data_IF_423799412338
#
_entry.id   IF_423799412338
#
_cell.length_a   1.000
_cell.length_b   1.000
_cell.length_c   1.000
_cell.angle_alpha   90.00
_cell.angle_beta   90.00
_cell.angle_gamma   90.00
#
_symmetry.space_group_name_H-M   'P 1'
#
loop_
_entity.id
_entity.type
_entity.pdbx_description
1 polymer ?
#
# COMPACT_ATOMS: atom_id res chain seq x y z
N UNK A 1 -9.91 3.49 19.32
CA UNK A 1 -8.66 4.24 19.35
C UNK A 1 -8.03 3.45 17.87
N UNK A 2 -7.34 4.65 17.18
CA UNK A 2 -6.66 4.05 15.77
C UNK A 2 -5.40 3.42 16.16
N UNK A 3 -5.85 2.45 14.94
CA UNK A 3 -3.51 1.52 14.83
C UNK A 3 -3.00 2.29 15.18
N UNK A 4 -1.97 2.09 15.16
CA UNK A 4 -0.22 2.68 15.17
C UNK A 4 -0.37 2.36 14.01
N UNK A 5 -0.40 1.79 12.90
CA UNK A 5 -0.20 1.41 12.03
C UNK A 5 -0.28 2.33 10.38
N UNK A 6 1.27 2.36 10.12
CA UNK A 6 1.47 2.73 8.88
C UNK A 6 1.36 1.81 7.76
N UNK A 7 0.54 2.01 6.53
CA UNK A 7 0.29 1.20 5.26
C UNK A 7 0.82 1.82 4.15
N UNK A 8 2.10 0.79 3.09
CA UNK A 8 1.83 2.28 1.99
C UNK A 8 1.73 0.39 1.15
N UNK A 9 1.95 0.72 -0.16
CA UNK A 9 1.26 -0.23 -1.02
C UNK A 9 2.54 0.23 -1.94
N UNK A 10 3.40 -1.06 -2.32
CA UNK A 10 4.68 -1.61 -3.63
C UNK A 10 3.89 -2.80 -4.48
N UNK A 11 3.55 -1.82 -5.91
CA UNK A 11 3.61 -3.14 -6.84
C UNK A 11 4.54 -3.19 -7.89
N UNK A 12 4.16 -4.02 -9.09
CA UNK A 12 5.05 -4.22 -10.17
C UNK A 12 6.55 -4.51 -9.53
N UNK A 13 6.50 -5.10 -8.49
CA UNK A 13 8.19 -5.73 -8.40
C UNK A 13 9.04 -5.09 -8.63
N UNK A 14 9.32 -3.71 -8.87
CA UNK A 14 10.39 -3.15 -8.68
C UNK A 14 11.08 -3.12 -7.44
N UNK A 15 12.02 -2.69 -7.48
CA UNK A 15 13.03 -2.01 -5.84
C UNK A 15 12.87 -0.98 -5.73
N UNK A 16 12.44 -0.75 -4.64
CA UNK A 16 12.16 0.60 -3.75
C UNK A 16 13.22 1.95 -4.33
N UNK A 17 12.68 3.13 -4.81
CA UNK A 17 13.65 4.22 -5.24
C UNK A 17 14.22 4.45 -4.09
N UNK A 18 15.22 5.67 -4.54
CA UNK A 18 15.94 5.92 -3.08
C UNK A 18 14.80 6.87 -2.29
N UNK A 19 13.92 7.49 -3.12
CA UNK A 19 12.66 8.40 -2.47
C UNK A 19 12.06 8.11 -1.28
N UNK A 20 11.62 6.37 -2.00
CA UNK A 20 10.47 6.08 -1.37
C UNK A 20 11.19 5.36 0.15
N UNK A 21 12.64 4.58 0.05
CA UNK A 21 13.35 3.88 0.78
C UNK A 21 13.61 5.50 1.94
N UNK A 22 13.92 6.88 1.54
CA UNK A 22 14.18 7.74 2.95
C UNK A 22 13.24 8.05 3.29
N UNK A 23 11.65 7.84 2.58
CA UNK A 23 10.27 8.21 3.83
C UNK A 23 10.37 7.48 4.24
N UNK A 24 9.96 5.78 4.27
CA UNK A 24 9.84 4.89 5.08
C UNK A 24 11.38 5.11 6.21
N UNK A 25 12.31 5.53 6.31
CA UNK A 25 12.77 5.17 7.08
C UNK A 25 13.26 6.55 8.04
N UNK A 26 12.69 7.78 7.22
CA UNK A 26 12.28 8.88 7.77
C UNK A 26 10.83 8.69 8.80
N UNK A 27 10.17 7.48 8.68
CA UNK A 27 8.87 7.14 9.23
C UNK A 27 9.74 6.44 10.74
N UNK A 28 10.14 5.57 10.51
CA UNK A 28 11.28 4.67 11.40
C UNK A 28 12.18 5.44 12.69
N UNK A 29 11.94 7.10 11.95
CA UNK A 29 12.94 7.47 13.09
C UNK A 29 12.03 8.65 13.60
N UNK A 30 10.71 8.76 13.11
CA UNK A 30 9.88 10.11 13.48
C UNK A 30 8.57 9.57 14.69
N UNK A 31 8.46 8.54 14.24
CA UNK A 31 7.48 7.35 14.47
C UNK A 31 7.67 6.04 14.77
N UNK A 32 8.75 6.24 15.78
CA UNK A 32 9.17 4.98 16.19
C UNK A 32 8.06 3.89 17.15
N UNK A 33 7.12 3.93 17.29
CA UNK A 33 6.12 3.12 17.88
C UNK A 33 4.47 2.58 16.89
N UNK A 34 4.92 3.33 15.31
CA UNK A 34 4.36 3.21 14.72
C UNK A 34 4.98 1.37 13.98
N UNK A 35 3.91 0.97 14.23
CA UNK A 35 4.33 -0.40 12.48
C UNK A 35 4.06 -0.30 11.15
N UNK A 36 4.97 -0.55 10.32
CA UNK A 36 5.55 -0.16 8.96
C UNK A 36 4.98 -1.76 8.12
N UNK A 37 3.59 -1.44 7.50
CA UNK A 37 2.77 -2.51 7.09
C UNK A 37 3.13 -2.48 5.58
N UNK A 38 3.82 -2.90 4.48
CA UNK A 38 3.77 -3.11 3.15
C UNK A 38 2.64 -3.69 2.63
N UNK A 39 2.28 -3.74 1.58
CA UNK A 39 1.39 -3.93 0.86
C UNK A 39 1.59 -4.69 -0.62
N UNK A 40 2.29 -5.82 -1.14
CA UNK A 40 3.41 -6.35 -2.06
C UNK A 40 2.31 -6.61 -3.35
N UNK A 41 2.63 -6.81 -4.68
CA UNK A 41 1.90 -7.41 -5.27
C UNK A 41 1.12 -8.88 -4.82
N UNK A 42 1.84 -10.13 -4.01
CA UNK A 42 1.00 -10.86 -3.45
C UNK A 42 0.29 -10.72 -2.54
N UNK A 43 0.21 -9.84 -1.68
CA UNK A 43 -0.46 -9.51 -0.49
C UNK A 43 -1.49 -8.91 -0.87
N UNK A 44 -1.63 -8.02 -2.38
CA UNK A 44 -3.14 -7.63 -3.02
C UNK A 44 -3.72 -8.35 -3.64
N UNK A 45 -3.13 -9.40 -4.37
CA UNK A 45 -3.63 -10.27 -5.53
C UNK A 45 -4.60 -10.48 -4.92
N UNK A 46 -5.23 -11.32 -4.08
CA UNK A 46 -6.80 -11.76 -3.62
C UNK A 46 -7.99 -10.89 -3.76
N UNK A 47 -7.03 -9.34 -3.03
CA UNK A 47 -8.08 -8.57 -3.51
C UNK A 47 -8.54 -7.76 -4.66
N UNK A 48 -7.28 -7.65 -5.72
CA UNK A 48 -7.05 -6.99 -6.76
C UNK A 48 -8.09 -8.16 -7.48
N UNK A 49 -8.02 -9.89 -7.89
CA UNK A 49 -9.10 -10.35 -8.29
C UNK A 49 -10.29 -10.20 -8.16
N UNK A 50 -11.27 -9.89 -6.88
CA UNK A 50 -12.37 -9.41 -6.36
C UNK A 50 -12.60 -8.18 -7.07
N UNK A 51 -11.86 -7.75 -7.61
CA UNK A 51 -12.34 -6.47 -8.65
C UNK A 51 -12.46 -6.09 -9.95
N UNK A 52 -13.13 -6.06 -10.83
CA UNK A 52 -13.03 -6.30 -12.13
C UNK A 52 -11.72 -5.04 -13.01
N UNK A 53 -12.02 -4.00 -11.79
CA UNK A 53 -11.45 -2.36 -12.46
C UNK A 53 -10.34 -2.92 -11.95
N UNK A 54 -9.81 -3.32 -10.61
CA UNK A 54 -8.57 -3.50 -10.18
C UNK A 54 -7.96 -4.14 -11.16
N UNK A 55 -8.19 -5.49 -10.74
CA UNK A 55 -7.64 -6.56 -12.01
C UNK A 55 -7.13 -5.83 -13.49
N UNK A 56 -8.65 -5.63 -14.28
CA UNK A 56 -8.07 -4.77 -15.75
C UNK A 56 -6.42 -3.99 -15.33
N UNK A 57 -6.87 -2.53 -14.14
CA UNK A 57 -5.78 -1.97 -14.50
C UNK A 57 -4.63 -2.71 -14.21
N UNK A 58 -4.32 -3.68 -13.11
CA UNK A 58 -3.56 -4.34 -12.70
C UNK A 58 -2.90 -4.97 -13.81
N UNK A 59 -3.21 -5.70 -14.42
CA UNK A 59 -3.00 -6.17 -15.57
C UNK A 59 -2.32 -5.33 -16.65
N UNK A 60 -2.69 -4.24 -16.44
CA UNK A 60 -2.28 -3.40 -17.54
C UNK A 60 -1.50 -2.26 -17.28
N UNK A 61 -0.30 -3.19 -15.59
CA UNK A 61 0.63 -1.88 -15.11
C UNK A 61 -0.08 -1.12 -14.84
N UNK A 62 -0.75 -0.44 -14.78
CA UNK A 62 -1.17 0.91 -14.46
C UNK A 62 -1.76 1.06 -12.45
N UNK A 63 -0.55 0.54 -12.18
CA UNK A 63 -0.17 0.33 -10.42
C UNK A 63 -0.95 1.61 -9.55
N UNK A 64 -0.88 2.97 -9.77
CA UNK A 64 -1.64 4.21 -9.54
C UNK A 64 -2.66 3.99 -8.78
N UNK A 65 -3.44 3.27 -10.08
CA UNK A 65 -5.09 3.14 -10.23
C UNK A 65 -5.54 1.91 -9.34
N UNK A 66 -4.23 0.98 -9.41
CA UNK A 66 -4.86 -0.29 -8.31
C UNK A 66 -4.26 0.21 -6.79
N UNK A 67 -3.39 1.10 -6.53
CA UNK A 67 -3.31 1.59 -5.27
C UNK A 67 -4.35 2.14 -4.89
N UNK A 68 -4.99 3.58 -5.60
CA UNK A 68 -6.70 3.91 -5.67
C UNK A 68 -7.53 2.71 -4.72
N UNK A 69 -7.59 1.88 -5.50
CA UNK A 69 -8.59 0.76 -5.28
C UNK A 69 -8.69 0.35 -3.63
N UNK A 70 -7.23 -0.26 -3.90
CA UNK A 70 -6.69 -1.11 -2.41
C UNK A 70 -6.30 -0.21 -1.42
N UNK A 71 -6.12 1.40 -1.19
CA UNK A 71 -6.53 1.52 -0.11
C UNK A 71 -7.77 1.85 0.57
N UNK A 72 -8.91 2.47 -0.45
CA UNK A 72 -10.40 1.98 0.07
C UNK A 72 -10.41 0.97 0.47
N UNK A 73 -10.47 -0.32 -0.45
CA UNK A 73 -10.29 -2.18 0.30
C UNK A 73 -9.95 -1.55 1.79
N UNK A 74 -8.55 -1.64 1.66
CA UNK A 74 -7.80 -2.47 3.38
C UNK A 74 -8.18 -1.06 4.17
N UNK A 75 -8.69 -0.07 3.91
CA UNK A 75 -9.42 1.23 4.87
C UNK A 75 -11.13 0.40 5.32
N UNK A 76 -11.57 -0.08 4.41
CA UNK A 76 -12.82 -0.28 4.58
C UNK A 76 -12.73 -1.71 5.58
N UNK A 77 -12.03 -2.32 5.25
CA UNK A 77 -11.68 -3.69 5.81
C UNK A 77 -11.26 -4.07 7.50
N UNK A 78 -10.58 -2.84 7.52
CA UNK A 78 -9.76 -3.00 9.10
C UNK A 78 -9.96 -0.90 9.65
N UNK A 79 -10.39 0.21 9.20
CA UNK A 79 -10.15 0.85 9.86
C UNK A 79 -8.73 1.65 10.29
N UNK A 80 -7.85 1.95 9.27
CA UNK A 80 -6.40 2.19 9.25
C UNK A 80 -6.44 3.56 8.98
N UNK A 81 -4.97 4.41 9.56
CA UNK A 81 -4.50 5.56 8.27
C UNK A 81 -3.76 5.34 7.52
N UNK A 82 -3.73 5.94 6.10
CA UNK A 82 -3.24 6.05 5.09
C UNK A 82 -2.14 7.15 4.57
N UNK A 83 -0.88 7.09 4.32
CA UNK A 83 -0.04 7.72 3.59
C UNK A 83 0.32 7.32 1.76
N UNK A 84 0.38 7.79 0.74
CA UNK A 84 0.52 7.63 -0.78
C UNK A 84 1.80 7.85 -0.40
N UNK A 85 2.46 6.56 -1.40
CA UNK A 85 4.04 7.27 -1.69
C UNK A 85 3.97 6.30 -3.09
#
# INVERSE_FOLDING_TARGET
>A
MIPKKIHYIWLGNKPLDKVSWQCIESWRKILPDYEIICWSDEECLEMIEKNAYAKEAYERRKYAFVSDYLRLYILFSGGYIWTQM
#
